data_IF_805780765260
#
_entry.id   IF_805780765260
#
_cell.length_a   1.000
_cell.length_b   1.000
_cell.length_c   1.000
_cell.angle_alpha   90.00
_cell.angle_beta   90.00
_cell.angle_gamma   90.00
#
_symmetry.space_group_name_H-M   'P 1'
#
loop_
_entity.id
_entity.type
_entity.pdbx_description
1 polymer ?
#
# COMPACT_ATOMS: atom_id res chain seq x y z
N UNK A 1 19.39 3.29 27.38
CA UNK A 1 18.33 3.87 26.38
C UNK A 1 17.16 4.18 25.98
N UNK A 2 16.49 4.77 25.95
CA UNK A 2 15.49 4.58 25.90
C UNK A 2 14.72 4.51 24.64
N UNK A 3 13.74 3.07 24.62
CA UNK A 3 13.77 2.49 23.47
C UNK A 3 12.74 3.51 22.48
N UNK A 4 13.13 4.10 21.11
CA UNK A 4 12.44 4.65 20.48
C UNK A 4 11.06 4.27 19.63
N UNK A 5 9.99 5.11 20.03
CA UNK A 5 8.89 4.34 19.39
C UNK A 5 7.57 5.21 19.03
N UNK A 6 6.73 4.64 18.34
CA UNK A 6 5.63 5.82 18.38
C UNK A 6 4.67 5.66 19.23
N UNK A 7 3.75 6.54 19.45
CA UNK A 7 2.82 6.88 21.05
C UNK A 7 1.80 6.71 20.47
N UNK A 8 0.40 6.26 20.74
CA UNK A 8 -1.03 6.02 20.45
C UNK A 8 -1.42 7.75 20.96
N UNK A 9 -1.74 8.53 20.36
CA UNK A 9 -2.62 9.74 20.73
C UNK A 9 -4.34 9.75 20.99
N UNK A 10 -4.38 9.31 22.04
CA UNK A 10 -5.51 9.42 22.83
C UNK A 10 -6.62 10.59 22.23
N UNK A 11 -6.07 11.92 22.12
CA UNK A 11 -7.18 13.11 21.74
C UNK A 11 -6.32 13.69 20.61
N UNK A 12 -6.62 13.03 19.64
CA UNK A 12 -5.94 13.79 18.17
C UNK A 12 -6.16 15.12 17.65
N UNK A 13 -7.23 15.17 17.90
CA UNK A 13 -8.10 16.32 17.20
C UNK A 13 -7.09 17.41 16.85
N UNK A 14 -6.20 18.06 17.44
CA UNK A 14 -5.22 19.05 17.07
C UNK A 14 -4.30 18.39 15.99
N UNK A 15 -4.19 17.32 16.09
CA UNK A 15 -3.06 16.88 14.68
C UNK A 15 -4.31 16.55 13.17
N UNK A 16 -5.46 16.57 13.30
CA UNK A 16 -6.33 16.46 12.12
C UNK A 16 -6.66 17.60 12.28
N UNK A 17 -7.18 18.46 12.61
CA UNK A 17 -7.40 20.05 12.47
C UNK A 17 -7.63 20.47 11.01
N UNK A 18 -5.97 20.67 11.05
CA UNK A 18 -5.98 20.57 9.51
C UNK A 18 -6.98 20.45 7.94
N UNK A 19 -7.14 19.21 8.50
CA UNK A 19 -7.47 17.69 7.42
C UNK A 19 -9.30 18.15 7.88
N UNK A 20 -9.44 19.05 8.58
CA UNK A 20 -10.72 19.25 8.98
C UNK A 20 -11.92 19.84 7.76
N UNK A 21 -11.67 20.12 7.02
CA UNK A 21 -12.18 20.35 5.44
C UNK A 21 -12.28 19.30 4.68
N UNK A 22 -12.11 18.45 4.65
CA UNK A 22 -11.59 17.13 4.16
C UNK A 22 -13.36 16.39 4.74
N UNK A 23 -13.73 15.64 3.30
CA UNK A 23 -14.85 14.90 3.38
C UNK A 23 -14.83 13.68 4.46
N UNK A 24 -15.89 13.35 5.10
CA UNK A 24 -15.68 12.40 6.84
C UNK A 24 -15.48 11.06 6.13
N UNK A 25 -15.79 10.73 5.08
CA UNK A 25 -15.75 9.04 3.98
C UNK A 25 -14.01 8.88 3.91
N UNK A 26 -13.13 10.42 3.72
CA UNK A 26 -11.81 10.13 3.90
C UNK A 26 -11.18 9.71 5.12
N UNK A 27 -12.08 9.57 6.05
CA UNK A 27 -11.26 8.96 7.65
C UNK A 27 -11.61 7.37 7.60
N UNK A 28 -11.96 6.68 6.40
CA UNK A 28 -12.47 5.52 6.18
C UNK A 28 -11.25 4.70 5.33
N UNK A 29 -10.57 5.38 4.35
CA UNK A 29 -9.74 5.10 3.46
C UNK A 29 -8.44 5.98 3.41
N UNK A 30 -8.46 7.20 4.08
CA UNK A 30 -7.44 7.98 4.01
C UNK A 30 -7.64 9.34 3.74
N UNK A 31 -6.99 10.43 3.78
CA UNK A 31 -7.05 11.64 3.03
C UNK A 31 -6.35 12.02 2.66
N UNK A 32 -6.74 12.67 1.22
CA UNK A 32 -5.47 13.53 0.02
C UNK A 32 -5.36 14.77 0.06
N UNK A 33 -5.15 15.66 1.05
CA UNK A 33 -5.22 16.64 0.77
C UNK A 33 -3.88 17.62 -0.47
N UNK A 34 -4.02 18.42 -0.81
CA UNK A 34 -3.07 19.28 -1.97
C UNK A 34 -2.76 20.02 -1.56
N UNK A 35 -1.30 20.55 -2.16
CA UNK A 35 -1.11 21.63 -1.82
C UNK A 35 0.50 21.77 -1.83
N UNK A 36 1.00 20.54 -2.21
CA UNK A 36 3.09 20.49 -1.98
C UNK A 36 3.34 21.46 -3.36
N UNK A 37 4.43 21.57 -3.63
CA UNK A 37 5.00 21.94 -4.70
C UNK A 37 5.16 20.60 -5.78
N UNK A 38 4.97 19.06 -5.89
CA UNK A 38 4.91 18.17 -6.86
C UNK A 38 4.48 17.03 -6.04
N UNK A 39 4.00 16.30 -6.97
CA UNK A 39 3.42 15.03 -6.26
C UNK A 39 3.51 13.22 -7.44
N UNK A 40 4.37 12.62 -7.07
CA UNK A 40 4.57 11.23 -7.83
C UNK A 40 3.63 10.00 -6.71
N UNK A 41 3.04 8.87 -7.91
CA UNK A 41 2.78 7.67 -7.10
C UNK A 41 3.70 7.05 -7.08
N UNK A 42 3.71 5.96 -6.17
CA UNK A 42 5.00 4.79 -5.97
C UNK A 42 3.82 3.33 -5.85
N UNK A 43 3.95 2.78 -7.68
CA UNK A 43 3.25 1.68 -7.74
C UNK A 43 4.10 0.67 -6.19
N UNK A 44 3.05 -0.08 -5.62
CA UNK A 44 3.16 -0.97 -5.29
C UNK A 44 3.71 -2.41 -5.59
N UNK A 45 4.89 -3.23 -5.06
CA UNK A 45 5.88 -4.27 -5.51
C UNK A 45 4.89 -5.28 -6.05
N UNK A 46 4.94 -6.03 -7.31
CA UNK A 46 5.01 -7.18 -8.16
C UNK A 46 6.06 -8.34 -8.12
N UNK A 47 6.08 -9.41 -7.92
CA UNK A 47 7.05 -10.51 -7.79
C UNK A 47 5.92 -11.55 -9.05
N UNK A 48 7.11 -12.31 -9.50
CA UNK A 48 7.23 -12.95 -10.76
C UNK A 48 8.08 -14.30 -10.05
N UNK A 49 7.55 -15.62 -10.38
CA UNK A 49 8.00 -16.67 -10.14
C UNK A 49 8.08 -17.83 -11.43
N UNK A 50 8.73 -17.94 -12.88
CA UNK A 50 8.80 -18.55 -14.13
C UNK A 50 8.45 -20.06 -13.69
N UNK A 51 8.95 -20.52 -12.94
CA UNK A 51 8.44 -21.80 -11.83
C UNK A 51 7.34 -22.20 -12.33
N UNK A 52 6.45 -21.58 -11.87
CA UNK A 52 4.82 -21.72 -11.39
C UNK A 52 3.98 -21.34 -13.19
N UNK A 53 4.34 -20.83 -14.10
CA UNK A 53 3.92 -20.13 -15.08
C UNK A 53 2.94 -21.48 -15.83
N UNK A 54 2.92 -22.92 -15.44
CA UNK A 54 2.01 -23.60 -16.17
C UNK A 54 1.11 -24.13 -14.77
N UNK A 55 1.01 -23.42 -13.70
CA UNK A 55 -0.46 -23.44 -12.91
C UNK A 55 -1.06 -22.64 -13.22
N UNK A 56 -1.48 -22.71 -14.33
CA UNK A 56 -2.89 -21.67 -13.83
C UNK A 56 -2.62 -20.03 -13.36
N UNK A 57 -4.12 -19.78 -13.31
CA UNK A 57 -4.47 -18.29 -12.00
C UNK A 57 -4.52 -19.21 -10.85
N UNK A 58 -4.88 -18.10 -9.65
CA UNK A 58 -4.79 -18.60 -8.35
C UNK A 58 -5.86 -18.93 -8.04
N UNK A 59 -7.10 -18.69 -8.96
CA UNK A 59 -8.10 -19.56 -8.59
C UNK A 59 -8.23 -20.45 -9.32
N UNK A 60 -7.54 -21.34 -10.01
CA UNK A 60 -7.39 -22.30 -11.02
C UNK A 60 -6.46 -23.16 -9.91
N UNK A 61 -5.95 -22.86 -8.98
CA UNK A 61 -5.07 -23.32 -7.54
C UNK A 61 -5.86 -24.02 -6.41
N UNK A 62 -6.72 -22.59 -6.54
CA UNK A 62 -7.70 -22.49 -5.30
C UNK A 62 -8.83 -23.67 -5.53
N UNK A 63 -9.35 -23.83 -7.05
CA UNK A 63 -10.29 -24.87 -7.56
C UNK A 63 -9.68 -25.91 -7.28
N UNK A 64 -9.07 -26.44 -7.43
CA UNK A 64 -7.93 -27.64 -7.57
C UNK A 64 -7.99 -28.45 -6.49
N UNK A 65 -7.91 -27.07 -5.19
CA UNK A 65 -7.35 -27.73 -3.93
C UNK A 65 -9.00 -27.98 -3.33
N UNK A 66 -9.67 -27.69 -3.76
CA UNK A 66 -10.89 -27.28 -3.04
C UNK A 66 -11.27 -28.85 -3.72
N UNK A 67 -12.01 -29.47 -4.87
CA UNK A 67 -12.05 -30.45 -5.89
C UNK A 67 -11.54 -31.65 -5.10
N UNK A 68 -9.92 -31.43 -4.97
CA UNK A 68 -9.07 -32.15 -4.42
C UNK A 68 -9.55 -32.57 -2.82
N UNK A 69 -9.93 -31.98 -1.72
CA UNK A 69 -10.62 -31.96 -0.86
C UNK A 69 -9.20 -31.47 0.31
N UNK A 70 -8.41 -31.05 -0.51
CA UNK A 70 -7.14 -30.38 0.26
C UNK A 70 -6.98 -29.32 0.63
N UNK A 71 -8.36 -28.46 0.57
CA UNK A 71 -8.14 -27.29 1.20
C UNK A 71 -9.93 -26.99 1.82
N UNK A 72 -10.25 -26.68 2.66
CA UNK A 72 -11.43 -26.52 3.06
C UNK A 72 -12.25 -25.06 2.97
N UNK A 73 -13.48 -24.68 2.32
CA UNK A 73 -14.17 -23.98 1.65
C UNK A 73 -14.66 -22.68 2.51
N UNK A 74 -13.84 -21.27 2.31
CA UNK A 74 -14.29 -20.41 2.74
C UNK A 74 -16.21 -19.80 3.18
N UNK A 75 -16.04 -20.20 4.22
CA UNK A 75 -17.80 -19.87 4.88
C UNK A 75 -18.23 -18.97 5.53
N UNK A 76 -18.61 -17.68 5.32
CA UNK A 76 -18.85 -16.47 6.02
C UNK A 76 -20.28 -16.19 6.00
N UNK A 77 -20.90 -16.66 7.23
CA UNK A 77 -22.36 -16.12 7.71
C UNK A 77 -23.12 -17.10 6.88
N UNK A 78 -22.93 -18.10 6.67
CA UNK A 78 -23.13 -19.52 5.76
C UNK A 78 -23.49 -19.08 4.43
N UNK A 79 -22.72 -18.35 3.74
CA UNK A 79 -22.57 -18.61 2.32
C UNK A 79 -21.08 -19.33 2.00
N UNK A 80 -21.37 -19.91 1.19
CA UNK A 80 -19.75 -20.31 0.56
C UNK A 80 -19.02 -19.28 -0.34
N UNK A 81 -17.94 -18.88 0.28
CA UNK A 81 -17.76 -17.60 -0.71
C UNK A 81 -16.91 -18.32 -1.73
N UNK A 82 -16.45 -19.26 -1.91
CA UNK A 82 -15.67 -20.08 -2.95
C UNK A 82 -17.14 -20.01 -4.54
N UNK A 83 -18.23 -20.02 -3.90
CA UNK A 83 -19.11 -20.73 -4.83
C UNK A 83 -19.00 -19.56 -5.58
N UNK A 84 -19.58 -18.43 -5.37
CA UNK A 84 -19.79 -16.94 -5.48
C UNK A 84 -18.86 -15.87 -5.63
N UNK A 85 -17.35 -16.07 -6.11
CA UNK A 85 -16.36 -15.29 -5.70
C UNK A 85 -15.07 -16.13 -6.63
N UNK A 86 -14.55 -15.19 -6.98
CA UNK A 86 -12.90 -15.97 -7.89
C UNK A 86 -11.60 -15.22 -6.94
N UNK A 87 -10.96 -16.17 -6.87
CA UNK A 87 -9.41 -16.06 -6.17
C UNK A 87 -9.09 -14.96 -7.33
N UNK A 88 -8.52 -13.69 -6.73
CA UNK A 88 -8.23 -12.84 -7.69
C UNK A 88 -6.47 -12.99 -7.63
N UNK A 89 -5.93 -13.64 -6.16
CA UNK A 89 -4.55 -13.54 -5.88
C UNK A 89 -4.13 -12.10 -5.86
N UNK A 90 -4.70 -11.57 -5.50
CA UNK A 90 -4.24 -9.91 -4.60
C UNK A 90 -4.22 -9.95 -3.27
N UNK A 91 -2.83 -9.50 -2.60
CA UNK A 91 -2.70 -9.82 -1.63
C UNK A 91 -3.11 -8.23 -0.72
N UNK A 92 -3.67 -8.62 0.25
CA UNK A 92 -4.30 -7.49 1.00
C UNK A 92 -3.29 -6.91 2.40
N UNK A 93 -2.86 -5.45 1.76
CA UNK A 93 -2.01 -4.96 3.03
C UNK A 93 -0.96 -5.37 2.99
N UNK A 94 -0.35 -5.39 3.86
CA UNK A 94 1.64 -5.67 4.54
C UNK A 94 1.89 -6.60 3.53
N UNK A 95 3.17 -6.63 3.10
CA UNK A 95 3.62 -7.57 2.50
C UNK A 95 5.30 -7.52 2.29
N UNK A 96 5.89 -8.85 3.16
CA UNK A 96 7.29 -9.06 2.91
C UNK A 96 7.73 -9.21 1.57
N UNK A 97 8.86 -9.40 0.97
CA UNK A 97 9.59 -9.98 -0.02
C UNK A 97 9.65 -11.19 0.05
N UNK A 98 8.61 -11.95 -1.19
CA UNK A 98 8.42 -13.74 -1.08
C UNK A 98 9.94 -14.37 -0.93
N UNK A 99 10.84 -13.98 -1.65
CA UNK A 99 12.64 -14.77 -1.48
C UNK A 99 12.44 -15.56 -3.04
N UNK A 100 14.14 -16.01 -2.91
CA UNK A 100 13.91 -16.89 -4.05
C UNK A 100 13.29 -17.63 -4.18
N UNK A 101 12.63 -18.14 -5.07
CA UNK A 101 12.88 -17.90 -6.50
C UNK A 101 12.37 -16.35 -7.04
N UNK A 102 11.00 -16.05 -6.68
CA UNK A 102 10.55 -14.73 -6.97
C UNK A 102 11.43 -13.27 -7.20
N UNK A 103 11.17 -12.88 -8.35
CA UNK A 103 11.98 -11.60 -9.23
C UNK A 103 10.98 -10.41 -9.16
N UNK A 104 11.44 -9.14 -8.56
CA UNK A 104 10.49 -8.12 -8.96
C UNK A 104 10.55 -7.89 -10.15
N UNK A 105 9.79 -7.71 -10.29
CA UNK A 105 8.65 -7.43 -12.23
C UNK A 105 8.14 -5.72 -11.78
N UNK A 106 8.29 -4.90 -12.49
CA UNK A 106 7.80 -3.82 -13.03
C UNK A 106 6.51 -3.30 -13.36
N UNK A 107 5.25 -2.98 -12.80
CA UNK A 107 4.33 -2.46 -13.34
C UNK A 107 4.51 -2.52 -15.21
N UNK A 108 5.05 -1.59 -15.72
CA UNK A 108 5.74 -1.22 -17.03
C UNK A 108 5.69 -1.80 -17.73
N UNK A 109 6.86 -2.92 -17.30
CA UNK A 109 7.35 -4.25 -18.04
C UNK A 109 6.60 -5.53 -18.34
N UNK A 110 5.50 -5.30 -17.27
CA UNK A 110 4.54 -6.30 -17.01
C UNK A 110 3.30 -6.03 -18.19
N UNK A 111 3.15 -4.77 -17.66
CA UNK A 111 2.20 -4.25 -18.95
C UNK A 111 2.38 -4.23 -20.08
N UNK A 112 3.88 -3.95 -20.75
CA UNK A 112 4.54 -4.19 -22.28
C UNK A 112 4.31 -5.82 -22.63
N UNK A 113 4.13 -6.63 -21.79
CA UNK A 113 3.83 -7.85 -22.33
C UNK A 113 2.68 -8.55 -22.66
N UNK A 114 1.61 -8.10 -22.88
CA UNK A 114 0.19 -8.19 -23.46
C UNK A 114 -0.08 -6.99 -24.10
N UNK A 115 -1.26 -7.48 -25.36
CA UNK A 115 -2.03 -6.50 -26.32
C UNK A 115 -2.44 -6.12 -25.33
N UNK A 116 -2.86 -4.46 -25.24
CA UNK A 116 -3.40 -3.40 -24.35
C UNK A 116 -5.10 -4.21 -24.81
N UNK A 117 -5.57 -4.43 -23.63
CA UNK A 117 -6.88 -4.10 -23.71
C UNK A 117 -7.25 -2.62 -22.88
N UNK A 118 -8.52 -2.31 -22.98
CA UNK A 118 -8.40 -0.96 -22.81
C UNK A 118 -8.48 -0.93 -20.96
N UNK A 119 -7.35 -0.22 -20.72
CA UNK A 119 -7.12 -0.30 -19.43
C UNK A 119 -7.61 1.13 -18.95
N UNK A 120 -8.50 1.36 -17.75
CA UNK A 120 -9.31 2.12 -16.96
C UNK A 120 -8.11 2.97 -16.35
N UNK A 121 -7.06 4.07 -16.98
CA UNK A 121 -6.55 4.79 -16.91
C UNK A 121 -7.20 6.15 -15.81
N UNK A 122 -8.49 6.24 -15.92
CA UNK A 122 -8.76 7.30 -14.99
C UNK A 122 -9.08 6.98 -13.93
N UNK A 123 -8.66 5.75 -13.46
CA UNK A 123 -8.92 5.48 -11.62
C UNK A 123 -7.11 5.62 -11.42
N UNK A 124 -7.02 6.12 -10.05
CA UNK A 124 -5.77 6.07 -9.68
C UNK A 124 -4.88 4.48 -9.58
N UNK A 125 -3.82 4.25 -9.34
CA UNK A 125 -2.95 3.12 -9.89
C UNK A 125 -3.76 1.84 -8.88
N UNK A 126 -4.28 1.09 -9.53
CA UNK A 126 -5.15 -0.13 -8.73
C UNK A 126 -5.47 -1.33 -9.73
N UNK A 127 -6.36 -2.16 -9.55
CA UNK A 127 -6.58 -3.17 -10.35
C UNK A 127 -7.16 -3.46 -11.42
N UNK A 128 -7.30 -2.03 -11.83
CA UNK A 128 -8.37 -1.79 -13.28
C UNK A 128 -7.17 -1.25 -14.11
N UNK A 129 -5.86 -1.58 -13.54
CA UNK A 129 -4.72 -1.00 -14.41
C UNK A 129 -4.60 -2.37 -15.42
N UNK A 130 -4.80 -3.47 -14.88
CA UNK A 130 -4.49 -4.85 -15.19
C UNK A 130 -5.91 -5.64 -16.08
N UNK A 131 -5.60 -6.56 -16.84
CA UNK A 131 -6.60 -6.91 -17.26
C UNK A 131 -7.10 -8.47 -16.50
N UNK A 132 -6.64 -8.49 -15.51
CA UNK A 132 -7.35 -10.04 -14.55
C UNK A 132 -7.78 -9.79 -13.42
N UNK A 133 -9.00 -10.85 -14.17
CA UNK A 133 -9.83 -11.37 -13.33
C UNK A 133 -9.71 -12.23 -11.61
N UNK A 134 -8.43 -13.02 -12.37
CA UNK A 134 -7.60 -14.17 -11.49
C UNK A 134 -6.05 -13.59 -11.78
N UNK A 135 -5.48 -13.41 -11.07
CA UNK A 135 -3.75 -13.32 -11.59
C UNK A 135 -2.99 -14.51 -12.01
N UNK A 136 -1.91 -14.88 -13.01
CA UNK A 136 -1.32 -15.42 -13.34
C UNK A 136 -0.58 -16.29 -11.92
N UNK A 137 -0.52 -17.67 -11.71
CA UNK A 137 -0.35 -18.17 -10.00
C UNK A 137 1.44 -18.28 -10.15
N UNK A 138 2.15 -17.89 -11.66
CA UNK A 138 3.64 -17.28 -11.59
C UNK A 138 3.67 -15.72 -10.91
N UNK A 139 2.80 -15.12 -10.85
CA UNK A 139 2.43 -13.53 -10.10
C UNK A 139 2.08 -13.68 -9.09
N UNK A 140 2.92 -12.94 -7.95
CA UNK A 140 2.38 -11.85 -6.45
C UNK A 140 2.42 -10.81 -7.40
N UNK A 141 0.93 -10.41 -7.56
CA UNK A 141 0.61 -8.72 -8.25
C UNK A 141 0.58 -8.31 -6.77
N UNK A 142 0.26 -6.58 -6.90
CA UNK A 142 0.44 -5.68 -6.42
C UNK A 142 -0.31 -5.48 -5.52
N UNK A 143 -0.24 -5.61 -3.47
CA UNK A 143 -0.46 -5.71 -2.34
C UNK A 143 -1.75 -4.72 -2.53
N UNK A 144 -2.72 -4.48 -2.29
CA UNK A 144 -3.89 -3.27 -1.55
C UNK A 144 -3.57 -2.70 -0.60
N UNK A 145 -3.52 -1.40 -0.31
CA UNK A 145 -3.84 -0.77 0.56
C UNK A 145 -2.60 -0.29 1.58
N UNK A 146 -1.33 -1.10 0.98
CA UNK A 146 -0.11 -0.64 1.76
C UNK A 146 1.11 -0.91 0.59
N UNK A 147 2.12 -0.03 0.89
CA UNK A 147 3.37 -0.32 1.01
C UNK A 147 3.55 -1.75 1.41
N UNK A 148 4.98 -3.00 0.03
CA UNK A 148 5.31 -3.45 0.83
C UNK A 148 7.03 -3.14 1.50
N UNK A 149 7.30 -4.56 2.08
CA UNK A 149 8.26 -4.15 3.00
C UNK A 149 10.14 -3.43 1.84
N UNK A 150 9.95 -3.62 0.69
CA UNK A 150 11.18 -2.91 0.20
C UNK A 150 10.80 -1.44 -0.15
N UNK A 151 9.63 -1.48 -0.75
CA UNK A 151 9.08 -0.12 -1.43
C UNK A 151 8.93 1.16 0.13
N UNK A 152 8.37 0.42 0.91
CA UNK A 152 8.41 0.95 2.47
C UNK A 152 9.09 1.58 2.69
N UNK A 153 10.82 0.78 2.96
CA UNK A 153 11.88 1.01 3.35
C UNK A 153 12.53 2.08 2.90
N UNK A 154 12.58 1.56 1.37
CA UNK A 154 12.78 2.91 0.28
C UNK A 154 12.62 4.13 0.76
N UNK A 155 11.34 4.00 0.59
CA UNK A 155 10.07 5.54 1.03
C UNK A 155 10.92 6.52 2.18
N UNK A 156 11.02 5.29 3.19
CA UNK A 156 11.22 5.67 4.55
C UNK A 156 12.82 6.45 4.36
N UNK A 157 13.47 5.48 3.95
CA UNK A 157 15.16 6.09 3.53
C UNK A 157 14.97 7.55 2.98
N UNK A 158 13.88 7.93 1.85
CA UNK A 158 14.42 9.59 1.18
C UNK A 158 13.53 10.38 1.67
N UNK A 159 12.51 10.38 2.64
CA UNK A 159 11.61 11.09 3.37
C UNK A 159 12.57 11.55 4.62
N UNK A 160 13.86 10.50 4.73
CA UNK A 160 14.53 10.95 5.94
C UNK A 160 15.57 11.99 5.63
N UNK A 161 16.26 11.27 4.37
CA UNK A 161 17.01 12.66 3.47
C UNK A 161 16.72 13.95 3.40
N UNK A 162 15.43 13.82 3.02
CA UNK A 162 14.73 15.17 3.06
C UNK A 162 14.14 15.70 4.03
N UNK A 163 14.23 15.55 4.79
CA UNK A 163 13.31 15.77 6.58
C UNK A 163 14.40 16.61 6.94
N UNK A 164 14.36 18.04 7.95
CA UNK A 164 15.08 18.43 8.88
C UNK A 164 15.89 17.34 9.97
N UNK A 165 14.96 16.93 10.57
CA UNK A 165 15.76 15.96 11.41
C UNK A 165 16.22 14.82 11.52
N UNK A 166 16.17 14.48 9.63
CA UNK A 166 16.58 13.00 9.45
C UNK A 166 15.39 12.07 9.92
N UNK A 167 16.08 10.74 10.48
CA UNK A 167 15.07 9.58 11.07
C UNK A 167 14.86 10.03 12.42
N UNK A 168 15.06 11.44 13.10
CA UNK A 168 14.98 11.46 14.29
C UNK A 168 13.16 12.66 14.01
N UNK A 169 12.55 12.81 12.65
CA UNK A 169 12.09 13.95 11.99
C UNK A 169 10.45 13.48 12.84
N UNK A 170 10.03 14.02 13.53
CA UNK A 170 8.62 13.90 14.55
C UNK A 170 7.58 13.75 13.39
N UNK A 171 7.06 12.59 13.43
CA UNK A 171 5.82 12.03 12.36
C UNK A 171 4.59 11.95 12.81
N UNK A 172 3.50 12.18 12.21
CA UNK A 172 2.10 11.51 12.97
C UNK A 172 1.79 10.25 11.75
N UNK A 173 1.63 9.38 12.35
CA UNK A 173 1.17 8.16 11.05
C UNK A 173 -0.62 8.08 11.85
N UNK A 174 -1.22 7.99 10.35
CA UNK A 174 -3.07 7.16 11.02
C UNK A 174 -3.16 6.26 10.16
N UNK A 175 -3.97 5.74 10.65
CA UNK A 175 -4.82 4.47 9.76
C UNK A 175 -6.06 4.63 9.88
N UNK A 176 -6.44 4.66 9.23
CA UNK A 176 -7.97 4.80 8.39
C UNK A 176 -9.21 3.04 9.02
N UNK A 177 -10.25 3.32 9.11
CA UNK A 177 -10.80 2.31 10.20
C UNK A 177 -11.10 1.37 8.83
N UNK A 178 -11.13 1.39 7.62
CA UNK A 178 -11.24 0.31 6.90
C UNK A 178 -9.78 -0.60 7.25
N UNK A 179 -8.42 -0.34 6.70
CA UNK A 179 -7.28 -1.15 7.39
C UNK A 179 -7.23 -1.77 8.79
N UNK A 180 -8.10 -0.57 9.63
CA UNK A 180 -7.69 -1.00 11.18
C UNK A 180 -8.66 -1.95 11.64
N UNK A 181 -10.17 -1.87 10.65
CA UNK A 181 -11.31 -2.60 11.27
C UNK A 181 -11.86 -2.07 12.14
N UNK A 182 -11.29 -0.87 12.78
CA UNK A 182 -12.10 -0.16 14.02
C UNK A 182 -12.71 0.64 13.21
N UNK A 183 -14.03 1.10 13.20
CA UNK A 183 -14.84 1.90 13.02
C UNK A 183 -15.79 3.29 13.97
N UNK A 184 -14.97 2.94 15.40
CA UNK A 184 -15.52 3.95 16.52
C UNK A 184 -14.20 4.02 16.96
N UNK A 185 -12.98 4.09 16.38
CA UNK A 185 -11.87 5.25 17.25
C UNK A 185 -11.06 5.18 16.31
N UNK A 186 -10.31 6.77 16.08
CA UNK A 186 -9.35 7.22 15.28
C UNK A 186 -8.42 6.55 15.74
N UNK A 187 -7.13 6.09 14.82
CA UNK A 187 -5.82 5.39 14.95
C UNK A 187 -4.96 6.07 14.70
N UNK A 188 -4.64 7.15 15.60
CA UNK A 188 -3.17 8.24 15.39
C UNK A 188 -2.14 7.95 15.79
N UNK A 189 -1.05 7.65 15.81
CA UNK A 189 0.18 7.93 15.91
C UNK A 189 1.56 8.97 15.95
N UNK A 190 2.29 9.62 16.82
CA UNK A 190 3.63 10.49 17.05
C UNK A 190 4.27 9.63 17.17
N UNK A 191 5.29 10.06 16.78
CA UNK A 191 6.83 9.63 17.07
C UNK A 191 7.53 9.94 15.78
N UNK A 192 9.02 9.76 16.04
CA UNK A 192 10.20 9.86 15.01
C UNK A 192 9.77 8.92 13.94
N UNK A 193 10.28 9.36 12.83
CA UNK A 193 10.52 8.63 11.83
C UNK A 193 10.69 7.87 11.47
N UNK A 194 11.70 7.32 12.18
CA UNK A 194 12.42 5.92 12.13
C UNK A 194 11.90 4.83 12.90
N UNK A 195 10.79 5.32 13.83
CA UNK A 195 9.96 4.30 14.80
C UNK A 195 8.59 3.77 13.75
N UNK A 196 8.13 4.41 12.81
CA UNK A 196 7.18 4.17 11.97
C UNK A 196 7.25 2.42 11.10
N UNK A 197 8.41 2.14 11.02
CA UNK A 197 8.14 0.39 11.03
C UNK A 197 7.54 -0.72 12.18
N UNK A 198 7.76 -0.05 13.58
CA UNK A 198 7.46 -0.36 14.70
C UNK A 198 5.45 -0.87 14.76
N UNK A 199 5.05 -0.47 14.08
CA UNK A 199 3.30 0.01 13.68
C UNK A 199 3.22 -1.02 13.03
N UNK A 200 3.84 -1.85 12.54
CA UNK A 200 3.39 -2.91 11.51
C UNK A 200 3.70 -4.10 11.63
N UNK A 201 2.59 -5.28 11.94
CA UNK A 201 2.72 -6.59 12.57
C UNK A 201 3.84 -7.33 12.33
N UNK A 202 4.47 -7.35 10.85
CA UNK A 202 5.01 -8.70 10.16
C UNK A 202 6.58 -7.60 11.20
N UNK A 203 6.59 -6.68 12.11
CA UNK A 203 7.78 -5.95 12.67
C UNK A 203 7.65 -5.90 14.36
N UNK A 204 6.62 -6.57 14.40
CA UNK A 204 6.11 -6.40 16.06
C UNK A 204 4.85 -5.36 16.15
N UNK A 205 4.49 -4.89 15.58
CA UNK A 205 3.84 -3.79 15.53
C UNK A 205 1.67 -4.33 15.69
N UNK A 206 0.96 -3.66 15.23
CA UNK A 206 -0.50 -3.92 15.63
C UNK A 206 -1.35 -3.93 14.37
N UNK A 207 -0.38 -3.33 13.02
CA UNK A 207 -1.43 -3.44 11.65
C UNK A 207 -0.83 -4.04 10.59
N UNK A 208 -1.68 -5.25 9.79
CA UNK A 208 -0.77 -5.59 8.99
C UNK A 208 -0.80 -4.49 7.85
N UNK A 209 -0.79 -3.37 7.95
CA UNK A 209 -1.07 -2.42 6.83
C UNK A 209 0.33 -1.41 7.24
N UNK A 210 0.65 -0.51 6.24
CA UNK A 210 1.77 0.50 6.28
C UNK A 210 0.60 1.73 6.95
N UNK A 211 1.25 2.65 7.63
CA UNK A 211 0.31 3.73 7.73
C UNK A 211 -0.52 4.60 6.15
N UNK A 212 -1.95 4.32 6.67
CA UNK A 212 -3.02 4.75 5.49
C UNK A 212 -2.32 6.63 5.17
N UNK A 213 -2.00 7.45 6.32
CA UNK A 213 -1.21 8.77 5.89
C UNK A 213 -0.18 8.90 6.84
N UNK A 214 0.69 8.94 6.58
CA UNK A 214 1.68 9.93 7.16
C UNK A 214 2.67 10.99 6.68
N UNK A 215 2.62 11.87 7.76
CA UNK A 215 3.42 13.29 7.67
C UNK A 215 4.42 13.94 8.49
N UNK A 216 4.76 14.48 8.41
CA UNK A 216 6.02 15.03 9.51
C UNK A 216 5.19 16.20 10.26
N UNK A 217 5.29 16.64 11.30
CA UNK A 217 4.76 18.00 12.04
C UNK A 217 4.71 19.14 11.66
N UNK A 218 5.62 19.11 10.69
CA UNK A 218 5.81 20.43 9.82
C UNK A 218 5.10 20.54 8.34
N UNK A 219 4.44 19.63 7.99
CA UNK A 219 3.98 18.89 6.97
C UNK A 219 4.24 19.34 5.67
N UNK A 220 6.04 19.33 5.76
CA UNK A 220 6.86 19.17 4.59
C UNK A 220 6.50 18.12 3.64
N UNK A 221 5.93 17.42 3.98
CA UNK A 221 5.27 16.34 3.14
C UNK A 221 4.36 15.54 3.50
N UNK A 222 3.96 14.67 2.60
CA UNK A 222 2.47 13.70 3.05
C UNK A 222 3.03 12.50 2.34
N UNK A 223 2.64 11.22 2.55
CA UNK A 223 2.20 10.19 2.11
C UNK A 223 0.47 9.68 2.45
N UNK A 224 0.31 9.34 1.02
CA UNK A 224 -1.22 8.71 1.37
C UNK A 224 -1.60 7.01 0.51
N UNK A 225 -1.95 6.17 1.10
CA UNK A 225 -2.53 5.08 0.83
C UNK A 225 -4.27 4.88 1.03
N UNK A 226 -4.38 4.30 -0.39
CA UNK A 226 -6.23 4.29 -0.15
C UNK A 226 -6.35 2.44 0.07
N UNK A 227 -6.96 2.27 0.79
CA UNK A 227 -7.37 0.55 0.86
C UNK A 227 -7.46 0.01 -0.26
N UNK A 228 -8.10 0.33 -1.15
CA UNK A 228 -8.20 -0.24 -2.55
C UNK A 228 -7.39 -0.28 -3.66
N UNK A 229 -6.30 0.66 -2.90
CA UNK A 229 -5.33 0.95 -4.39
C UNK A 229 -4.45 0.02 -4.43
N UNK A 230 -3.65 0.12 -5.44
CA UNK A 230 -1.97 -0.71 -5.64
C UNK A 230 -0.96 0.36 -5.30
N UNK A 231 -0.95 1.71 -5.24
CA UNK A 231 0.06 2.01 -5.17
C UNK A 231 -0.15 3.69 -4.06
N UNK A 232 0.97 3.96 -3.17
CA UNK A 232 1.11 5.16 -2.39
C UNK A 232 1.33 6.11 -2.94
N UNK A 233 0.37 7.58 -2.86
CA UNK A 233 0.75 8.83 -3.01
C UNK A 233 1.81 9.38 -2.67
N UNK A 234 2.74 10.15 -2.67
CA UNK A 234 3.90 10.78 -1.92
C UNK A 234 3.69 12.42 -2.98
N UNK A 235 3.74 13.37 -1.53
CA UNK A 235 3.64 14.59 -1.97
C UNK A 235 4.48 15.72 -0.84
N UNK A 236 5.20 16.68 -1.66
CA UNK A 236 6.61 17.59 -0.96
C UNK A 236 7.12 17.99 -2.03
N UNK A 237 8.20 18.93 -1.63
CA UNK A 237 8.85 19.56 -2.21
C UNK A 237 9.54 18.81 -4.01
N UNK A 238 9.83 19.92 -4.39
CA UNK A 238 10.39 19.12 -5.81
C UNK A 238 11.47 18.27 -5.86
N UNK A 239 12.03 18.36 -4.96
CA UNK A 239 13.49 17.80 -4.79
C UNK A 239 13.31 16.27 -4.22
N UNK A 240 12.15 16.19 -2.99
CA UNK A 240 11.64 15.06 -2.64
C UNK A 240 11.32 14.46 -3.72
N UNK A 241 10.15 14.90 -4.46
CA UNK A 241 9.69 13.62 -5.42
C UNK A 241 10.83 13.57 -6.34
N UNK A 242 11.71 14.49 -6.59
CA UNK A 242 12.47 13.90 -8.23
C UNK A 242 13.65 12.79 -7.30
N UNK A 243 14.13 12.53 -6.03
CA UNK A 243 14.42 11.86 -5.41
C UNK A 243 14.20 10.03 -5.40
N UNK A 244 12.71 10.65 -4.81
CA UNK A 244 11.76 9.08 -5.23
C UNK A 244 11.73 8.68 -6.59
N UNK A 245 11.21 9.63 -7.62
CA UNK A 245 10.90 9.02 -8.98
C UNK A 245 12.45 8.23 -9.49
N UNK A 246 13.56 9.17 -8.79
CA UNK A 246 15.20 8.18 -9.42
C UNK A 246 15.40 6.96 -8.17
N UNK A 247 14.96 6.23 -7.32
CA UNK A 247 15.15 5.53 -6.23
C UNK A 247 14.95 4.09 -6.90
N UNK A 248 16.03 3.51 -7.19
CA UNK A 248 15.92 2.64 -8.08
C UNK A 248 15.33 0.93 -7.82
N UNK A 249 14.94 1.22 -6.11
CA UNK A 249 13.84 0.42 -5.24
C UNK A 249 12.20 0.52 -6.11
N UNK A 250 11.89 1.78 -6.12
CA UNK A 250 10.69 2.52 -6.18
C UNK A 250 10.35 2.62 -7.85
N UNK A 251 9.26 2.15 -8.19
CA UNK A 251 8.52 2.58 -9.44
C UNK A 251 7.74 3.00 -9.15
N UNK A 252 7.67 4.32 -10.24
CA UNK A 252 6.75 5.81 -10.28
C UNK A 252 5.92 5.96 -11.26
N UNK A 253 4.60 6.54 -10.79
CA UNK A 253 3.87 7.04 -12.01
C UNK A 253 3.50 8.36 -11.88
N UNK A 254 3.61 9.07 -12.93
CA UNK A 254 2.77 10.63 -12.28
C UNK A 254 1.38 10.29 -12.95
N UNK A 255 0.69 9.91 -12.21
CA UNK A 255 -1.48 10.12 -12.54
C UNK A 255 -1.78 10.67 -12.11
N UNK A 256 -2.56 11.60 -12.94
CA UNK A 256 -4.05 13.00 -12.18
C UNK A 256 -4.83 12.11 -13.16
N UNK A 257 -6.12 12.71 -12.61
CA UNK A 257 -7.29 12.05 -12.85
C UNK A 257 -7.29 12.94 -14.04
N UNK A 258 -7.38 12.32 -15.35
CA UNK A 258 -7.51 12.93 -16.53
C UNK A 258 -8.49 14.11 -16.65
N UNK A 259 -8.98 15.08 -16.66
CA UNK A 259 -9.87 16.12 -16.78
C UNK A 259 -10.63 15.80 -18.24
#
# INVERSE_FOLDING_TARGET
MATVSMERVEDPASLLTWLADRPDHEALTGYNPVGWESSTWILHAMYENPGLARLGTHDDILRRGLDAGDLAPLVVGGINLDEDTTETGIPLGYVSRPGGPWQRVLWSTYLARGAEPERDRTLPPSYSWFPHSSWPADIQPPPEGSLDEESLDALLDALSQHSVAGPGTECVAFYASVPTGDFDKLHVWRGPLSAVPGLIAERGGRYGFSPTNLWPVDRSWMVWTDYDLQGSKVSGSVSLIDAIERHPVLETTDWSARR
#
